data_IF_097434955058
#
_entry.id   IF_097434955058
#
_cell.length_a   1.000
_cell.length_b   1.000
_cell.length_c   1.000
_cell.angle_alpha   90.00
_cell.angle_beta   90.00
_cell.angle_gamma   90.00
#
_symmetry.space_group_name_H-M   'P 1'
#
loop_
_entity.id
_entity.type
_entity.pdbx_description
1 polymer ?
#
# COMPACT_ATOMS: atom_id res chain seq x y z
N UNK A 1 20.07 8.81 8.53
CA UNK A 1 20.27 7.76 7.41
C UNK A 1 19.97 6.44 8.12
N UNK A 2 19.01 5.41 7.79
CA UNK A 2 18.97 4.43 8.13
C UNK A 2 20.10 3.67 8.11
N UNK A 3 20.56 2.76 9.28
CA UNK A 3 21.57 1.52 9.25
C UNK A 3 20.99 0.92 7.99
N UNK A 4 21.88 0.12 6.64
CA UNK A 4 21.37 -0.40 5.95
C UNK A 4 21.28 -1.99 6.57
N UNK A 5 21.41 -2.17 7.47
CA UNK A 5 20.73 -3.49 8.17
C UNK A 5 19.13 -3.52 8.35
N UNK A 6 18.92 -2.06 9.05
CA UNK A 6 17.45 -2.16 9.42
C UNK A 6 16.68 -1.90 7.70
N UNK A 7 17.28 -1.31 7.05
CA UNK A 7 16.59 -1.00 5.93
C UNK A 7 16.17 -2.65 5.18
N UNK A 8 17.30 -3.53 5.13
CA UNK A 8 17.37 -4.89 4.81
C UNK A 8 16.52 -5.69 5.42
N UNK A 9 15.74 -5.74 6.67
CA UNK A 9 15.32 -6.35 7.43
C UNK A 9 13.72 -6.10 7.04
N UNK A 10 13.47 -4.59 6.86
CA UNK A 10 12.18 -4.69 6.57
C UNK A 10 11.14 -4.95 5.26
N UNK A 11 12.76 -4.61 4.17
CA UNK A 11 12.49 -5.05 3.06
C UNK A 11 12.27 -6.66 2.86
N UNK A 12 13.03 -7.87 4.01
CA UNK A 12 12.84 -9.22 4.11
C UNK A 12 11.07 -9.57 4.68
N UNK A 13 10.94 -8.17 5.70
CA UNK A 13 9.29 -8.42 6.15
C UNK A 13 8.38 -7.90 5.17
N UNK A 14 8.73 -6.80 3.82
CA UNK A 14 7.89 -6.61 2.75
C UNK A 14 7.79 -8.16 1.85
N UNK A 15 9.04 -8.92 1.29
CA UNK A 15 8.81 -9.84 0.56
C UNK A 15 7.86 -11.00 1.05
N UNK A 16 8.18 -11.25 2.80
CA UNK A 16 7.18 -12.23 3.27
C UNK A 16 5.57 -12.26 3.41
N UNK A 17 4.98 -10.57 3.76
CA UNK A 17 4.14 -9.76 3.75
C UNK A 17 3.36 -10.31 1.66
N UNK A 18 3.81 -9.74 1.07
CA UNK A 18 4.04 -10.14 -0.41
C UNK A 18 3.76 -11.40 -0.64
N UNK A 19 4.76 -12.39 -0.65
CA UNK A 19 4.23 -13.62 -1.02
C UNK A 19 3.42 -14.54 0.11
N UNK A 20 2.82 -13.93 0.81
CA UNK A 20 1.37 -14.61 1.32
C UNK A 20 0.16 -14.05 0.86
N UNK A 21 0.52 -12.69 0.74
CA UNK A 21 -0.87 -11.84 -0.29
C UNK A 21 -0.97 -12.38 -1.84
N UNK A 22 0.25 -13.15 -2.16
CA UNK A 22 0.08 -13.52 -3.74
C UNK A 22 -0.70 -15.14 -3.59
N UNK A 23 0.14 -15.64 -2.31
CA UNK A 23 -0.38 -17.03 -2.56
C UNK A 23 -1.89 -17.03 -2.32
N UNK A 24 -2.76 -16.01 -1.34
CA UNK A 24 -4.07 -15.53 -0.85
C UNK A 24 -4.63 -15.81 -1.87
N UNK A 25 -4.41 -14.39 -2.55
CA UNK A 25 -5.12 -14.16 -3.99
C UNK A 25 -5.29 -15.26 -4.54
N UNK A 26 -3.71 -16.12 -5.05
CA UNK A 26 -4.15 -17.18 -6.03
C UNK A 26 -4.84 -18.32 -5.24
N UNK A 27 -5.49 -18.11 -4.35
CA UNK A 27 -6.23 -19.70 -3.78
C UNK A 27 -7.81 -18.54 -3.90
N UNK A 28 -7.93 -17.59 -3.65
CA UNK A 28 -9.21 -16.87 -4.05
C UNK A 28 -9.78 -16.81 -5.18
N UNK A 29 -8.60 -16.60 -6.40
CA UNK A 29 -8.90 -16.41 -8.27
C UNK A 29 -8.59 -17.42 -9.03
N UNK A 30 -8.46 -18.65 -8.10
CA UNK A 30 -7.85 -19.96 -8.66
C UNK A 30 -7.08 -20.03 -10.18
N UNK A 31 -6.45 -18.78 -9.90
CA UNK A 31 -5.44 -18.91 -11.21
C UNK A 31 -4.30 -17.77 -10.65
N UNK A 32 -3.36 -18.34 -11.02
CA UNK A 32 -1.55 -18.12 -10.97
C UNK A 32 -1.87 -16.06 -12.00
N UNK A 33 -2.17 -16.74 -13.55
CA UNK A 33 -2.34 -15.46 -14.13
C UNK A 33 -3.14 -14.35 -13.37
N UNK A 34 -4.04 -14.79 -12.87
CA UNK A 34 -4.79 -13.57 -12.66
C UNK A 34 -4.36 -12.86 -11.52
N UNK A 35 -3.43 -13.71 -10.48
CA UNK A 35 -2.71 -12.94 -9.38
C UNK A 35 -1.34 -11.73 -10.08
N UNK A 36 -0.83 -12.44 -11.14
CA UNK A 36 0.38 -12.20 -12.14
C UNK A 36 -0.40 -10.54 -12.89
N UNK A 37 -1.66 -10.59 -13.03
CA UNK A 37 -2.46 -9.93 -13.75
C UNK A 37 -2.78 -8.78 -13.05
N UNK A 38 -2.95 -9.13 -11.42
CA UNK A 38 -3.49 -8.15 -10.73
C UNK A 38 -2.16 -7.27 -10.19
N UNK A 39 -1.27 -8.15 -9.69
CA UNK A 39 -0.10 -7.42 -9.61
C UNK A 39 0.79 -6.61 -10.26
N UNK A 40 0.93 -6.89 -11.50
CA UNK A 40 1.29 -5.73 -12.85
C UNK A 40 0.38 -4.88 -13.40
N UNK A 41 -0.96 -5.07 -13.21
CA UNK A 41 -2.20 -4.16 -13.51
C UNK A 41 -2.24 -3.42 -12.28
N UNK A 42 -1.85 -3.70 -11.02
CA UNK A 42 -1.31 -2.91 -10.12
C UNK A 42 -0.34 -1.59 -9.97
N UNK A 43 1.00 -2.30 -10.87
CA UNK A 43 1.90 -1.75 -10.47
C UNK A 43 2.07 -0.81 -11.71
N UNK A 44 1.08 -0.81 -12.65
CA UNK A 44 0.98 0.34 -13.92
C UNK A 44 -0.03 1.00 -14.02
N UNK A 45 -0.62 1.01 -13.00
CA UNK A 45 -2.03 2.05 -12.34
C UNK A 45 -1.73 3.02 -11.51
N UNK A 46 -0.77 2.09 -10.44
CA UNK A 46 -0.97 3.24 -9.10
C UNK A 46 0.00 4.25 -9.33
N UNK A 47 0.87 4.92 -10.30
CA UNK A 47 1.61 6.10 -10.73
C UNK A 47 0.48 6.87 -11.51
N UNK A 48 -0.06 6.81 -12.00
CA UNK A 48 -1.33 7.00 -12.94
C UNK A 48 -2.45 7.68 -11.79
N UNK A 49 -2.59 6.56 -10.91
CA UNK A 49 -3.80 6.99 -9.46
C UNK A 49 -3.09 8.32 -8.99
N UNK A 50 -1.85 8.12 -8.59
CA UNK A 50 -0.76 8.63 -7.42
C UNK A 50 -0.93 10.38 -8.32
N UNK A 51 -0.68 10.09 -9.49
CA UNK A 51 -0.50 11.76 -10.08
C UNK A 51 -1.63 12.12 -10.25
N UNK A 52 -2.96 11.62 -10.68
CA UNK A 52 -4.43 12.19 -10.75
C UNK A 52 -4.68 12.92 -8.90
N UNK A 53 -4.92 11.58 -8.58
CA UNK A 53 -5.26 12.39 -6.81
C UNK A 53 -4.34 13.21 -6.12
N UNK A 54 -3.07 13.51 -6.39
CA UNK A 54 -2.49 14.68 -6.55
C UNK A 54 -2.57 15.78 -7.13
N UNK A 55 -3.22 15.99 -8.39
CA UNK A 55 -3.14 16.76 -8.97
C UNK A 55 -4.66 17.42 -8.54
N UNK A 56 -5.23 16.60 -8.47
CA UNK A 56 -6.94 16.92 -7.89
C UNK A 56 -7.09 17.74 -6.42
N UNK A 57 -5.99 17.56 -5.69
CA UNK A 57 -5.86 17.88 -4.15
C UNK A 57 -6.54 17.29 -3.46
N UNK A 58 -6.47 15.76 -3.76
CA UNK A 58 -6.86 14.83 -2.90
C UNK A 58 -5.49 13.83 -2.12
N UNK A 59 -5.12 14.95 -1.19
CA UNK A 59 -3.38 14.11 -0.89
C UNK A 59 -3.88 13.41 0.30
N UNK A 60 -4.67 13.56 1.30
CA UNK A 60 -5.06 12.61 2.09
C UNK A 60 -5.49 10.59 1.89
N UNK A 61 -6.21 11.05 0.47
CA UNK A 61 -6.31 9.65 -0.01
C UNK A 61 -4.95 9.07 -0.32
N UNK A 62 -3.65 9.43 -0.66
CA UNK A 62 -2.55 9.48 -0.96
C UNK A 62 -2.15 8.35 0.29
N UNK A 63 -2.60 9.18 0.98
CA UNK A 63 -2.31 8.17 2.35
C UNK A 63 -2.44 6.95 2.98
N UNK A 64 -3.53 6.37 2.20
CA UNK A 64 -4.02 5.16 1.69
C UNK A 64 -3.82 3.92 0.86
N UNK A 65 -2.98 4.59 -0.02
CA UNK A 65 -2.13 3.77 -1.09
C UNK A 65 -1.08 3.08 -0.67
N UNK A 66 -0.88 1.91 -1.19
CA UNK A 66 -0.63 0.46 -0.48
C UNK A 66 0.87 0.78 -1.06
N UNK A 67 1.30 1.64 -2.05
CA UNK A 67 2.86 2.46 -2.34
C UNK A 67 3.22 2.77 -1.52
N UNK A 68 2.60 4.16 -0.99
CA UNK A 68 3.70 4.92 -0.38
C UNK A 68 3.27 4.07 1.32
N UNK A 69 2.55 3.72 1.80
CA UNK A 69 2.29 2.82 3.08
C UNK A 69 3.77 1.72 2.51
N UNK A 70 4.22 1.19 1.90
CA UNK A 70 4.85 0.19 1.23
C UNK A 70 6.48 1.01 1.61
N UNK A 71 6.66 2.39 0.95
CA UNK A 71 8.00 2.98 0.59
C UNK A 71 8.02 3.78 1.77
N UNK A 72 6.89 4.04 3.00
CA UNK A 72 7.51 4.24 4.47
C UNK A 72 7.72 3.03 5.33
N UNK A 73 7.31 2.04 5.02
CA UNK A 73 7.99 0.89 5.50
C UNK A 73 9.41 0.60 5.63
N UNK A 74 9.27 0.84 4.47
CA UNK A 74 11.25 -0.08 3.70
C UNK A 74 12.03 1.45 4.23
N UNK A 75 11.71 2.52 4.14
CA UNK A 75 12.45 3.69 3.85
C UNK A 75 12.26 4.46 5.41
N UNK A 76 11.45 3.78 6.57
CA UNK A 76 11.27 4.42 7.30
C UNK A 76 10.38 5.33 7.77
N UNK A 77 10.23 6.17 6.66
CA UNK A 77 9.08 7.31 6.65
C UNK A 77 8.43 7.95 5.03
N UNK A 78 7.30 8.04 5.02
CA UNK A 78 7.03 8.74 3.47
C UNK A 78 6.36 9.87 4.11
N UNK A 79 6.89 10.92 3.21
CA UNK A 79 6.31 12.32 3.37
C UNK A 79 5.56 12.63 1.82
N UNK A 80 4.63 13.13 2.04
CA UNK A 80 3.24 13.57 1.07
C UNK A 80 2.81 14.95 0.89
N UNK A 81 3.39 16.17 -0.35
CA UNK A 81 3.46 17.14 -0.24
C UNK A 81 1.40 17.52 -0.96
N UNK A 82 1.11 17.97 0.13
CA UNK A 82 -0.55 18.52 -0.32
C UNK A 82 -0.22 19.46 -1.71
N UNK A 83 -1.30 19.83 -2.70
CA UNK A 83 -1.11 21.16 -3.73
C UNK A 83 -1.40 21.92 -1.95
N UNK A 84 -0.37 23.26 -2.98
CA UNK A 84 -1.00 24.63 -2.33
C UNK A 84 -2.11 25.07 -2.43
N UNK A 85 -3.15 25.14 -1.15
CA UNK A 85 -4.40 25.56 -1.32
C UNK A 85 -4.73 27.19 -1.45
N UNK A 86 -5.07 27.96 -2.49
CA UNK A 86 -5.31 29.28 -2.83
C UNK A 86 -6.64 29.40 -1.80
N UNK A 87 -5.97 30.19 -1.09
CA UNK A 87 -7.03 31.02 0.33
C UNK A 87 -6.81 32.69 -0.18
N UNK A 88 -7.98 33.08 0.13
CA UNK A 88 -7.72 35.42 -0.12
C UNK A 88 -6.46 35.48 -0.95
N UNK A 89 -6.23 35.22 -2.31
CA UNK A 89 -5.37 34.96 -3.04
C UNK A 89 -3.79 35.08 -2.76
N UNK A 90 -3.62 34.39 -1.97
CA UNK A 90 -2.41 33.71 -0.78
C UNK A 90 -1.76 32.11 -1.39
N UNK A 91 -1.06 32.47 -1.78
CA UNK A 91 -0.50 30.61 -1.57
C UNK A 91 -0.37 30.46 -0.48
N UNK A 92 -1.23 29.09 0.37
CA UNK A 92 -0.86 28.56 1.86
C UNK A 92 -0.36 27.50 1.69
N UNK A 93 0.49 27.35 2.41
CA UNK A 93 1.78 26.31 2.41
C UNK A 93 0.82 25.10 1.93
N UNK A 94 1.64 24.18 1.36
CA UNK A 94 1.46 22.81 0.83
C UNK A 94 1.11 22.12 2.40
N UNK A 95 0.38 21.42 2.70
CA UNK A 95 -0.33 20.12 3.96
C UNK A 95 0.30 19.35 3.72
N UNK A 96 1.76 18.77 4.79
CA UNK A 96 2.64 17.86 4.66
C UNK A 96 1.83 16.94 5.35
N UNK A 97 1.67 15.66 4.87
CA UNK A 97 1.40 14.23 5.50
C UNK A 97 2.80 13.31 5.69
N UNK A 98 2.73 13.12 6.67
CA UNK A 98 4.51 12.17 6.84
C UNK A 98 3.37 10.74 7.62
N UNK A 99 3.72 9.86 6.63
CA UNK A 99 3.16 8.33 7.02
C UNK A 99 4.69 7.61 7.97
N UNK A 100 4.48 7.77 8.93
CA UNK A 100 5.42 6.57 9.49
C UNK A 100 5.95 5.48 9.59
N UNK A 101 6.92 5.14 9.62
CA UNK A 101 6.63 3.20 9.33
C UNK A 101 6.03 2.55 10.32
N UNK A 102 5.47 2.98 11.56
CA UNK A 102 4.89 2.33 12.19
C UNK A 102 3.62 1.96 11.85
N UNK A 103 2.81 3.51 11.43
CA UNK A 103 1.70 3.54 10.58
C UNK A 103 1.52 2.62 9.43
N UNK A 104 2.28 2.43 8.66
CA UNK A 104 2.97 1.48 7.58
C UNK A 104 2.70 0.21 7.89
N UNK A 105 3.47 -0.28 9.13
CA UNK A 105 2.95 -1.81 9.75
C UNK A 105 1.60 -1.94 9.98
N UNK A 106 1.30 -0.92 10.60
CA UNK A 106 -0.23 -1.32 11.15
C UNK A 106 -1.36 -1.43 9.63
N UNK A 107 -1.38 -0.72 8.74
CA UNK A 107 -1.54 -1.20 7.97
C UNK A 107 -1.50 -2.25 6.74
N UNK A 108 -0.29 -2.61 6.41
CA UNK A 108 0.07 -4.07 6.37
C UNK A 108 -0.46 -4.86 6.99
N UNK A 109 -0.23 -4.78 8.58
CA UNK A 109 -0.91 -6.20 9.05
C UNK A 109 -2.49 -6.21 9.30
N UNK A 110 -3.04 -5.09 9.25
CA UNK A 110 -4.15 -5.13 8.37
C UNK A 110 -5.35 -5.92 7.51
N UNK A 111 -4.22 -5.38 6.23
CA UNK A 111 -4.49 -5.81 4.95
C UNK A 111 -4.03 -7.47 5.07
N UNK A 112 -3.18 -8.30 5.51
CA UNK A 112 -2.80 -8.89 5.72
C UNK A 112 -3.96 -9.98 6.04
N UNK A 113 -4.52 -9.25 7.57
CA UNK A 113 -5.34 -10.42 8.19
C UNK A 113 -6.75 -10.17 7.78
N UNK A 114 -7.36 -9.39 6.40
CA UNK A 114 -8.15 -9.54 5.84
C UNK A 114 -8.24 -9.98 4.52
N UNK A 115 -6.73 -10.21 4.39
CA UNK A 115 -7.00 -10.99 2.80
C UNK A 115 -6.74 -12.84 3.35
N UNK A 116 -6.42 -12.71 4.53
CA UNK A 116 -5.83 -14.47 5.02
C UNK A 116 -7.30 -14.48 5.23
N UNK A 117 -8.16 -13.54 5.70
CA UNK A 117 -9.21 -13.82 6.55
C UNK A 117 -10.29 -14.26 5.21
N UNK A 118 -10.56 -13.37 4.12
CA UNK A 118 -11.37 -14.04 2.96
C UNK A 118 -10.60 -14.94 2.43
N UNK A 119 -9.46 -15.21 2.19
CA UNK A 119 -8.58 -16.59 1.55
C UNK A 119 -9.42 -17.73 2.43
N UNK A 120 -9.70 -17.60 3.96
CA UNK A 120 -9.95 -18.64 4.83
C UNK A 120 -11.28 -18.90 4.62
N UNK A 121 -11.97 -17.96 5.08
CA UNK A 121 -13.37 -17.85 4.72
C UNK A 121 -14.23 -18.42 3.01
N UNK A 122 -13.00 -18.35 2.35
CA UNK A 122 -13.65 -18.88 0.53
C UNK A 122 -12.88 -20.35 0.67
N UNK A 123 -12.52 -20.88 1.74
CA UNK A 123 -11.90 -21.98 1.37
C UNK A 123 -12.90 -23.05 2.37
N UNK A 124 -13.05 -22.49 3.34
CA UNK A 124 -14.56 -23.28 5.00
C UNK A 124 -15.79 -22.99 3.93
N UNK A 125 -16.18 -22.09 2.73
CA UNK A 125 -17.59 -22.23 2.24
C UNK A 125 -17.26 -23.41 1.13
N UNK A 126 -15.69 -23.72 0.50
CA UNK A 126 -15.54 -24.62 -0.52
C UNK A 126 -15.34 -25.84 -0.34
N UNK A 127 -14.49 -25.96 1.15
CA UNK A 127 -14.90 -27.77 1.57
C UNK A 127 -16.06 -27.91 2.41
N UNK A 128 -17.33 -26.97 1.91
CA UNK A 128 -18.62 -27.66 2.76
C UNK A 128 -19.92 -28.14 1.55
N UNK A 129 -19.17 -27.95 0.61
CA UNK A 129 -19.94 -28.07 -0.94
C UNK A 129 -19.29 -28.82 -1.83
#
# INVERSE_FOLDING_TARGET
MLSVGTSLLRSTVVIVIGGILGASLAFILRRTSAVVGAILGYAFISPVINGQLSGAGYTEVLSFLPDNNLMALIEGQKIIYGWPQWEDGKETRATEIVISASQASIYWLILLVVIVGIAWYTFKRRDLV
#
